data_IF_953171882230
#
_entry.id   IF_953171882230
#
_cell.length_a   1.000
_cell.length_b   1.000
_cell.length_c   1.000
_cell.angle_alpha   90.00
_cell.angle_beta   90.00
_cell.angle_gamma   90.00
#
_symmetry.space_group_name_H-M   'P 1'
#
loop_
_entity.id
_entity.type
_entity.pdbx_description
1 polymer ?
#
# COMPACT_ATOMS: atom_id res chain seq x y z
N UNK A 1 12.06 -13.88 15.76
CA UNK A 1 10.81 -14.38 15.14
C UNK A 1 10.17 -13.74 14.19
N UNK A 2 10.45 -14.16 12.62
CA UNK A 2 9.42 -13.26 11.62
C UNK A 2 8.20 -14.13 11.68
N UNK A 3 7.26 -14.12 12.31
CA UNK A 3 6.22 -13.93 12.28
C UNK A 3 5.11 -12.88 11.71
N UNK A 4 5.52 -12.77 10.44
CA UNK A 4 4.40 -11.87 9.53
C UNK A 4 3.14 -12.05 9.59
N UNK A 5 2.43 -11.45 9.97
CA UNK A 5 1.16 -10.85 10.04
C UNK A 5 1.19 -10.28 8.98
N UNK A 6 0.17 -10.55 7.74
CA UNK A 6 0.20 -9.40 6.50
C UNK A 6 -0.20 -8.48 6.86
N UNK A 7 1.02 -6.96 6.97
CA UNK A 7 0.28 -5.97 7.00
C UNK A 7 -1.00 -5.32 6.85
N UNK A 8 -1.44 -5.99 5.73
CA UNK A 8 -2.76 -5.79 5.16
C UNK A 8 -3.17 -7.25 4.65
N UNK A 9 -4.80 -7.32 5.36
CA UNK A 9 -4.83 -8.42 5.41
C UNK A 9 -6.39 -8.78 4.75
N UNK A 10 -7.09 -8.10 4.32
CA UNK A 10 -8.20 -7.64 3.89
C UNK A 10 -7.98 -6.96 2.23
N UNK A 11 -8.93 -7.55 1.68
CA UNK A 11 -8.99 -7.42 0.04
C UNK A 11 -9.37 -5.72 0.05
N UNK A 12 -10.26 -5.40 0.98
CA UNK A 12 -10.76 -3.74 0.79
C UNK A 12 -9.68 -2.90 1.25
N UNK A 13 -8.55 -3.09 1.91
CA UNK A 13 -7.39 -2.59 2.18
C UNK A 13 -6.69 -2.21 0.17
N UNK A 14 -6.75 -3.15 -0.06
CA UNK A 14 -5.72 -2.79 -1.96
C UNK A 14 -6.65 -1.92 -2.42
N UNK A 15 -8.32 -2.42 -2.29
CA UNK A 15 -9.05 -1.63 -2.94
C UNK A 15 -9.33 -0.20 -2.59
N UNK A 16 -9.22 0.11 -1.28
CA UNK A 16 -9.12 1.66 -0.91
C UNK A 16 -7.87 2.47 -1.07
N UNK A 17 -7.01 1.56 -1.25
CA UNK A 17 -5.55 2.06 -1.69
C UNK A 17 -5.48 2.22 -3.41
N UNK A 18 -6.01 1.22 -3.80
CA UNK A 18 -6.24 1.96 -5.57
C UNK A 18 -7.04 2.91 -6.25
N UNK A 19 -8.17 3.10 -5.14
CA UNK A 19 -9.20 4.41 -5.12
C UNK A 19 -8.07 5.73 -5.11
N UNK A 20 -7.49 5.74 -3.62
CA UNK A 20 -6.71 6.75 -3.06
C UNK A 20 -5.33 7.11 -3.90
N UNK A 21 -4.65 6.04 -4.33
CA UNK A 21 -3.69 6.27 -5.30
C UNK A 21 -4.22 6.69 -6.52
N UNK A 22 -5.02 6.57 -7.23
CA UNK A 22 -5.38 6.78 -8.73
C UNK A 22 -5.46 8.63 -8.89
N UNK A 23 -5.68 9.27 -8.23
CA UNK A 23 -5.36 10.43 -8.43
C UNK A 23 -3.72 10.63 -8.50
N UNK A 24 -3.20 10.20 -7.86
CA UNK A 24 -1.51 9.93 -7.95
C UNK A 24 -0.38 9.49 -8.85
N UNK A 25 -1.37 9.05 -9.65
CA UNK A 25 -0.29 8.16 -10.16
C UNK A 25 0.42 8.70 -11.46
N UNK A 26 0.10 9.87 -11.58
CA UNK A 26 1.23 10.99 -12.65
C UNK A 26 1.83 11.67 -11.66
N UNK A 27 2.30 11.41 -10.12
CA UNK A 27 3.35 11.76 -9.68
C UNK A 27 4.57 11.60 -9.76
N UNK A 28 5.65 11.95 -9.36
CA UNK A 28 7.46 11.70 -9.43
C UNK A 28 7.37 10.53 -8.64
N UNK A 29 6.55 10.07 -7.59
CA UNK A 29 6.48 9.03 -6.69
C UNK A 29 6.26 7.71 -6.65
N UNK A 30 5.11 8.04 -7.86
CA UNK A 30 4.53 6.84 -8.33
C UNK A 30 5.50 5.95 -9.56
N UNK A 31 5.54 6.94 -10.50
CA UNK A 31 6.61 6.36 -11.40
C UNK A 31 8.31 6.03 -10.82
N UNK A 32 8.33 6.50 -9.87
CA UNK A 32 9.76 6.19 -9.33
C UNK A 32 9.36 4.36 -8.68
N UNK A 33 8.61 4.41 -8.09
CA UNK A 33 7.80 2.85 -7.58
C UNK A 33 7.60 2.09 -8.88
N UNK A 34 7.28 2.47 -9.86
CA UNK A 34 7.12 1.43 -10.78
C UNK A 34 8.45 1.21 -11.64
N UNK A 35 9.32 2.29 -11.47
CA UNK A 35 10.59 1.56 -11.75
C UNK A 35 11.36 1.12 -11.04
N UNK A 36 11.49 1.43 -9.58
CA UNK A 36 12.03 0.04 -8.69
C UNK A 36 11.31 -0.91 -8.57
N UNK A 37 10.21 -1.24 -8.96
CA UNK A 37 9.42 -2.40 -8.90
C UNK A 37 10.30 -3.14 -10.61
N UNK A 38 10.49 -2.50 -11.17
CA UNK A 38 10.91 -2.80 -12.93
C UNK A 38 12.24 -3.29 -12.55
N UNK A 39 13.09 -2.61 -12.22
CA UNK A 39 14.74 -2.63 -11.38
C UNK A 39 14.93 -3.82 -10.64
N UNK A 40 13.78 -4.21 -10.09
CA UNK A 40 13.62 -5.65 -9.46
C UNK A 40 13.14 -6.65 -9.74
N UNK A 41 12.87 -6.66 -11.75
CA UNK A 41 12.71 -7.67 -12.32
C UNK A 41 10.93 -8.02 -12.34
N UNK A 42 9.94 -7.27 -11.33
CA UNK A 42 8.56 -7.43 -11.33
C UNK A 42 8.06 -6.39 -12.16
N UNK A 43 6.91 -6.38 -13.00
CA UNK A 43 5.89 -5.61 -13.43
C UNK A 43 5.18 -5.29 -12.39
N UNK A 44 4.89 -4.02 -12.74
CA UNK A 44 4.15 -2.79 -11.50
C UNK A 44 2.99 -3.12 -12.30
N UNK A 45 2.35 -3.14 -13.49
CA UNK A 45 0.66 -3.70 -13.61
C UNK A 45 -0.13 -4.82 -13.43
N UNK A 46 0.78 -5.82 -13.83
CA UNK A 46 0.53 -7.10 -13.16
C UNK A 46 1.03 -7.16 -11.34
N UNK A 47 1.40 -6.69 -10.90
CA UNK A 47 0.98 -6.60 -9.50
C UNK A 47 0.61 -5.36 -8.57
N UNK A 48 -0.52 -4.77 -9.62
CA UNK A 48 -1.26 -3.69 -9.38
C UNK A 48 -2.76 -4.38 -8.60
N UNK A 49 -3.09 -3.63 -7.80
CA UNK A 49 -2.81 -3.11 -6.62
C UNK A 49 -2.12 -3.52 -5.72
N UNK A 50 -2.17 -4.90 -5.15
CA UNK A 50 -1.62 -5.41 -4.16
C UNK A 50 -0.34 -5.52 -3.93
N UNK A 51 0.67 -5.90 -5.02
CA UNK A 51 2.16 -5.98 -4.99
C UNK A 51 2.80 -4.77 -4.90
N UNK A 52 2.02 -3.67 -5.33
CA UNK A 52 2.50 -2.03 -5.27
C UNK A 52 2.70 -1.19 -4.34
N UNK A 53 1.59 -1.50 -3.41
CA UNK A 53 1.56 -1.78 -2.09
C UNK A 53 2.40 -2.07 -1.25
N UNK A 54 2.24 -3.65 -1.02
CA UNK A 54 3.32 -4.40 -0.21
C UNK A 54 4.83 -3.89 -0.68
N UNK A 55 5.14 -4.15 -1.85
CA UNK A 55 6.56 -3.42 -2.26
C UNK A 55 6.70 -1.94 -1.74
N UNK A 56 6.06 -1.12 -2.09
CA UNK A 56 6.13 0.53 -0.91
C UNK A 56 6.06 0.20 0.67
N UNK A 57 5.39 -0.91 0.83
CA UNK A 57 5.63 -1.41 2.61
C UNK A 57 7.28 -1.79 3.06
N UNK A 58 7.78 -2.79 2.32
CA UNK A 58 8.88 -3.32 2.65
C UNK A 58 10.10 -2.90 2.34
N UNK A 59 9.84 -2.14 1.91
CA UNK A 59 11.04 -0.98 1.66
C UNK A 59 10.71 0.77 2.34
N UNK A 60 10.23 0.34 3.65
CA UNK A 60 10.19 1.72 4.45
C UNK A 60 11.51 1.61 4.91
N UNK A 61 12.04 1.08 5.59
CA UNK A 61 13.48 1.47 6.02
C UNK A 61 14.27 2.24 5.41
N UNK A 62 14.00 2.10 4.06
CA UNK A 62 15.04 3.15 3.13
C UNK A 62 14.63 4.05 3.08
N UNK A 63 13.69 4.57 3.37
CA UNK A 63 13.45 6.25 3.36
C UNK A 63 11.80 7.00 2.26
N UNK A 64 11.94 5.69 1.08
CA UNK A 64 11.56 6.24 -0.20
C UNK A 64 10.09 5.81 -0.21
N UNK A 65 9.35 6.37 -0.81
CA UNK A 65 7.93 5.91 -1.41
C UNK A 65 6.96 6.06 -0.43
N UNK A 66 7.28 7.74 0.63
CA UNK A 66 6.51 8.49 1.83
C UNK A 66 5.01 8.74 1.98
N UNK A 67 4.76 9.28 0.73
CA UNK A 67 3.03 9.58 0.11
C UNK A 67 2.59 8.31 -0.04
N UNK A 68 3.16 7.53 -0.90
CA UNK A 68 2.14 6.16 -1.02
C UNK A 68 2.23 5.16 0.33
N UNK A 69 3.35 5.05 1.13
CA UNK A 69 3.31 4.72 2.32
C UNK A 69 2.26 5.03 3.43
N UNK A 70 2.26 6.77 3.22
CA UNK A 70 1.33 7.10 3.92
C UNK A 70 -0.49 6.84 3.59
N UNK A 71 -0.84 6.71 2.20
CA UNK A 71 -1.79 6.28 1.81
C UNK A 71 -2.06 4.93 1.99
N UNK A 72 -0.97 3.45 1.97
CA UNK A 72 -1.19 2.39 2.87
C UNK A 72 -1.60 2.56 4.52
N UNK A 73 -1.15 3.47 5.08
CA UNK A 73 -1.26 3.68 6.58
C UNK A 73 -2.47 4.21 6.81
N UNK A 74 -3.52 4.82 5.63
CA UNK A 74 -4.82 5.15 5.77
C UNK A 74 -5.46 3.75 5.58
N UNK A 75 -5.22 2.82 4.91
CA UNK A 75 -6.11 1.82 4.60
C UNK A 75 -6.21 1.31 5.76
N UNK A 76 -5.16 1.16 6.85
CA UNK A 76 -5.19 0.45 7.65
C UNK A 76 -5.90 0.98 9.09
N UNK A 77 -5.73 2.08 8.89
CA UNK A 77 -6.96 2.88 9.95
C UNK A 77 -7.56 2.89 10.19
N UNK A 78 -8.28 2.90 8.39
CA UNK A 78 -9.94 3.39 8.43
C UNK A 78 -10.33 1.71 9.04
N UNK A 79 -9.66 0.96 8.62
CA UNK A 79 -10.26 -0.52 9.17
C UNK A 79 -10.11 -0.30 11.07
N UNK A 80 -9.26 -0.17 11.52
CA UNK A 80 -9.11 -0.19 13.09
C UNK A 80 -10.26 0.75 13.11
N UNK A 81 -11.47 2.09 12.89
CA UNK A 81 -12.16 2.68 12.98
C UNK A 81 -13.31 1.50 12.35
N UNK A 82 -13.75 0.73 11.66
CA UNK A 82 -14.76 0.08 11.51
C UNK A 82 -14.82 -1.08 12.60
N UNK A 83 -13.98 -1.43 13.12
CA UNK A 83 -13.70 -2.84 13.80
C UNK A 83 -14.36 -1.96 15.06
N UNK A 84 -13.96 -0.99 15.46
CA UNK A 84 -15.00 -0.26 16.80
C UNK A 84 -15.95 0.38 16.34
N UNK A 85 -16.28 0.27 15.10
CA UNK A 85 -17.76 1.24 14.89
C UNK A 85 -18.80 -0.49 15.05
N UNK A 86 -18.43 -1.00 14.72
CA UNK A 86 -19.24 -2.40 14.71
C UNK A 86 -19.52 -3.17 16.18
N UNK A 87 -18.36 -2.51 17.48
CA UNK A 87 -18.56 -3.17 18.71
C UNK A 87 -19.75 -2.16 19.60
N UNK A 88 -20.84 -1.41 18.73
CA UNK A 88 -21.61 -0.62 19.82
C UNK A 88 -21.37 0.17 21.01
N UNK A 89 -20.56 0.85 20.99
CA UNK A 89 -20.23 1.34 22.18
C UNK A 89 -20.21 3.68 22.27
#
# INVERSE_FOLDING_TARGET
TPHSSPQFSHDSEYELFAQLIRPRMHTEEYHQLETDMQDAGLDPGAKWPKGMLEWAWSHARDGKHKEIRGLGRACIKDWGMYAFSDLGL
#
